data_IF_558715257409
#
_entry.id   IF_558715257409
#
_cell.length_a   1.000
_cell.length_b   1.000
_cell.length_c   1.000
_cell.angle_alpha   90.00
_cell.angle_beta   90.00
_cell.angle_gamma   90.00
#
_symmetry.space_group_name_H-M   'P 1'
#
loop_
_entity.id
_entity.type
_entity.pdbx_description
1 polymer ?
#
# COMPACT_ATOMS: atom_id res chain seq x y z
N UNK A 1 0.19 -17.10 18.42
CA UNK A 1 1.62 -17.33 18.44
C UNK A 1 2.18 -18.94 18.24
N UNK A 2 2.20 -19.01 19.76
CA UNK A 2 3.01 -20.33 20.36
C UNK A 2 2.17 -21.67 19.59
N UNK A 3 1.31 -21.53 19.69
CA UNK A 3 0.45 -22.99 19.21
C UNK A 3 0.94 -23.46 17.88
N UNK A 4 1.30 -22.33 16.77
CA UNK A 4 1.81 -22.28 15.76
C UNK A 4 3.20 -23.11 14.88
N UNK A 5 3.77 -23.02 16.09
CA UNK A 5 5.32 -23.26 15.99
C UNK A 5 5.41 -24.95 16.24
N UNK A 6 4.88 -25.74 16.70
CA UNK A 6 4.75 -26.93 16.70
C UNK A 6 4.11 -27.78 15.45
N UNK A 7 2.74 -26.77 14.88
CA UNK A 7 2.16 -26.89 13.45
C UNK A 7 3.31 -26.68 12.46
N UNK A 8 3.72 -25.55 12.52
CA UNK A 8 5.03 -25.57 11.73
C UNK A 8 6.09 -26.75 11.77
N UNK A 9 6.80 -27.06 12.97
CA UNK A 9 7.76 -28.07 13.14
C UNK A 9 7.13 -29.93 12.64
N UNK A 10 6.04 -29.57 13.08
CA UNK A 10 5.99 -30.57 12.26
C UNK A 10 5.43 -31.45 10.88
N UNK A 11 4.84 -29.68 10.34
CA UNK A 11 5.01 -29.99 8.64
C UNK A 11 6.14 -30.34 8.12
N UNK A 12 7.36 -29.15 8.66
CA UNK A 12 8.94 -29.34 8.15
C UNK A 12 9.06 -31.12 8.12
N UNK A 13 8.73 -31.81 9.31
CA UNK A 13 8.86 -32.76 9.67
C UNK A 13 8.46 -33.93 8.62
N UNK A 14 6.95 -33.86 8.39
CA UNK A 14 6.70 -33.98 7.40
C UNK A 14 7.16 -34.59 5.94
N UNK A 15 7.16 -33.23 5.24
CA UNK A 15 7.71 -33.15 3.98
C UNK A 15 9.67 -33.52 3.83
N UNK A 16 10.02 -33.28 5.57
CA UNK A 16 10.55 -33.90 4.97
C UNK A 16 11.60 -35.93 5.46
N UNK A 17 10.33 -36.36 5.97
CA UNK A 17 10.23 -37.75 6.16
C UNK A 17 9.09 -38.24 4.89
N UNK A 18 9.08 -37.12 4.05
CA UNK A 18 8.20 -37.55 2.75
C UNK A 18 6.58 -38.45 2.92
N UNK A 19 6.35 -38.28 4.32
CA UNK A 19 4.59 -38.96 4.63
C UNK A 19 3.85 -37.73 4.49
N UNK A 20 3.03 -38.03 3.19
CA UNK A 20 2.25 -37.49 2.56
C UNK A 20 1.03 -37.16 3.56
N UNK A 21 0.75 -38.00 4.50
CA UNK A 21 -1.14 -37.63 5.02
C UNK A 21 0.08 -37.01 6.20
N UNK A 22 1.09 -36.85 6.78
CA UNK A 22 1.39 -35.41 7.92
C UNK A 22 1.66 -34.46 7.17
N UNK A 23 1.84 -34.25 6.12
CA UNK A 23 2.23 -33.23 4.99
C UNK A 23 0.40 -32.46 4.67
N UNK A 24 -0.12 -33.45 4.69
CA UNK A 24 -1.76 -32.71 3.94
C UNK A 24 -2.14 -32.03 5.49
N UNK A 25 -2.21 -32.78 6.81
CA UNK A 25 -2.83 -32.94 8.11
C UNK A 25 -2.05 -31.42 8.34
N UNK A 26 -0.97 -30.90 8.61
CA UNK A 26 -0.61 -29.65 9.34
C UNK A 26 -0.66 -28.66 8.08
N UNK A 27 -0.02 -28.80 6.56
CA UNK A 27 -0.66 -27.86 5.88
C UNK A 27 -1.84 -27.38 6.18
N UNK A 28 -2.98 -28.04 6.45
CA UNK A 28 -4.60 -27.23 6.47
C UNK A 28 -4.41 -26.68 7.58
N UNK A 29 -3.42 -26.81 8.87
CA UNK A 29 -3.27 -26.21 10.23
C UNK A 29 -2.71 -24.65 9.70
N UNK A 30 -1.58 -24.94 9.27
CA UNK A 30 -0.25 -23.73 8.74
C UNK A 30 -0.82 -23.15 7.60
N UNK A 31 -1.24 -23.19 6.58
CA UNK A 31 -1.00 -22.76 5.21
C UNK A 31 -2.25 -21.73 5.10
N UNK A 32 -3.29 -22.15 5.90
CA UNK A 32 -4.64 -21.00 5.89
C UNK A 32 -4.53 -19.62 7.12
N UNK A 33 -3.53 -19.62 7.71
CA UNK A 33 -2.96 -18.73 8.87
C UNK A 33 -1.89 -18.00 8.40
N UNK A 34 -1.16 -18.28 6.86
CA UNK A 34 -0.54 -17.29 5.97
C UNK A 34 -1.09 -16.46 5.12
N UNK A 35 -2.23 -16.35 5.02
CA UNK A 35 -3.58 -15.67 4.06
C UNK A 35 -3.54 -14.03 4.81
N UNK A 36 -3.49 -14.08 6.17
CA UNK A 36 -3.07 -12.98 6.85
C UNK A 36 -1.75 -11.99 7.03
N UNK A 37 -0.80 -12.77 5.87
CA UNK A 37 0.42 -12.44 5.87
C UNK A 37 0.78 -12.19 4.71
N UNK A 38 0.24 -12.93 3.75
CA UNK A 38 0.74 -13.11 1.86
C UNK A 38 -0.29 -13.69 1.33
N UNK A 39 -1.02 -12.69 0.55
CA UNK A 39 -1.84 -13.50 -0.28
C UNK A 39 -1.26 -14.82 -1.61
N UNK A 40 -0.02 -14.02 -1.96
CA UNK A 40 0.81 -15.14 -2.83
C UNK A 40 1.89 -16.10 -2.44
N UNK A 41 1.55 -16.00 -1.11
CA UNK A 41 2.55 -17.22 -0.46
C UNK A 41 1.45 -18.07 0.05
N UNK A 42 0.22 -17.86 0.69
CA UNK A 42 -1.39 -18.67 0.86
C UNK A 42 -1.01 -19.24 -0.57
N UNK A 43 -1.20 -18.56 -1.79
CA UNK A 43 -1.64 -19.52 -3.18
C UNK A 43 -0.80 -20.57 -3.49
N UNK A 44 0.34 -20.21 -3.51
CA UNK A 44 1.82 -20.85 -3.88
C UNK A 44 1.16 -22.16 -2.53
N UNK A 45 1.43 -21.85 -1.37
CA UNK A 45 1.48 -22.80 -0.32
C UNK A 45 0.34 -24.17 -0.20
N UNK A 46 -1.14 -23.12 -0.75
CA UNK A 46 -2.35 -24.14 -0.80
C UNK A 46 -2.12 -24.86 -1.74
N UNK A 47 -1.92 -24.40 -3.07
CA UNK A 47 -1.80 -25.30 -4.10
C UNK A 47 -0.71 -26.38 -4.02
N UNK A 48 0.41 -26.46 -3.76
CA UNK A 48 1.46 -27.22 -3.33
C UNK A 48 1.32 -28.25 -2.19
N UNK A 49 0.48 -27.93 -1.03
CA UNK A 49 0.51 -28.42 -0.07
C UNK A 49 -0.93 -29.15 0.41
N UNK A 50 -1.78 -28.68 -0.40
CA UNK A 50 -3.37 -28.81 -0.14
C UNK A 50 -4.00 -29.41 -1.28
N UNK A 51 -4.25 -28.64 -2.44
CA UNK A 51 -4.93 -28.71 -3.56
C UNK A 51 -4.18 -29.90 -4.28
N UNK A 52 -2.66 -30.08 -4.36
CA UNK A 52 -2.08 -31.33 -5.42
C UNK A 52 -0.90 -31.75 -4.16
N UNK A 53 -0.87 -33.36 -4.74
CA UNK A 53 -0.26 -34.04 -4.20
C UNK A 53 1.26 -33.43 -3.51
N UNK A 54 2.00 -32.99 -2.66
CA UNK A 54 2.96 -32.66 -2.39
C UNK A 54 4.22 -33.91 -2.79
N UNK A 55 5.16 -32.99 -3.42
CA UNK A 55 6.23 -34.20 -3.93
C UNK A 55 7.79 -33.22 -3.40
N UNK A 56 8.80 -33.68 -3.13
CA UNK A 56 9.81 -34.01 -2.28
C UNK A 56 10.69 -33.00 -3.24
N UNK A 57 10.75 -32.66 -4.66
CA UNK A 57 11.33 -31.53 -5.35
C UNK A 57 11.24 -29.88 -5.13
N UNK A 58 10.29 -30.17 -4.34
CA UNK A 58 9.60 -28.54 -3.79
C UNK A 58 9.93 -28.18 -2.40
N UNK A 59 10.38 -29.30 -1.55
CA UNK A 59 10.57 -29.38 -0.35
C UNK A 59 11.40 -28.03 0.22
N UNK A 60 12.54 -27.62 -0.51
CA UNK A 60 13.11 -26.13 -0.72
C UNK A 60 12.30 -24.68 -1.05
N UNK A 61 11.85 -24.86 -1.68
CA UNK A 61 10.57 -23.56 -1.89
C UNK A 61 9.68 -23.69 -1.15
N UNK A 62 8.90 -24.82 -0.50
CA UNK A 62 7.97 -24.45 0.39
C UNK A 62 8.78 -24.08 1.27
N UNK A 63 10.01 -25.07 2.20
CA UNK A 63 10.43 -24.32 3.15
C UNK A 63 10.75 -23.16 3.36
N UNK A 64 11.41 -21.95 2.03
CA UNK A 64 11.15 -20.79 2.25
C UNK A 64 10.54 -20.16 1.81
N UNK A 65 8.78 -20.50 1.55
CA UNK A 65 8.26 -19.79 1.72
C UNK A 65 7.54 -19.86 3.48
N UNK A 66 7.40 -21.36 3.71
CA UNK A 66 7.25 -21.27 5.39
C UNK A 66 7.89 -19.72 6.12
N UNK A 67 9.39 -19.88 6.02
CA UNK A 67 10.31 -19.32 6.85
C UNK A 67 9.89 -17.80 6.33
N UNK A 68 9.59 -17.62 5.52
CA UNK A 68 9.09 -15.75 4.89
C UNK A 68 8.02 -15.42 5.65
N UNK A 69 7.65 -16.43 6.36
CA UNK A 69 6.11 -16.11 7.11
C UNK A 69 6.03 -15.85 8.87
N UNK A 70 6.86 -16.59 9.10
CA UNK A 70 7.31 -16.78 10.63
C UNK A 70 7.27 -15.42 11.21
N UNK A 71 8.20 -14.11 10.77
CA UNK A 71 8.16 -12.64 11.33
C UNK A 71 6.38 -12.57 11.76
N UNK A 72 5.53 -12.53 10.74
CA UNK A 72 4.47 -11.61 10.43
C UNK A 72 3.51 -12.97 11.35
N UNK A 73 3.87 -14.18 11.54
CA UNK A 73 3.16 -15.07 12.02
C UNK A 73 3.25 -14.94 14.21
N UNK A 74 4.09 -14.34 14.18
CA UNK A 74 4.88 -13.73 15.24
C UNK A 74 5.83 -14.61 15.99
N UNK A 75 6.48 -15.16 15.24
CA UNK A 75 7.70 -16.55 16.19
C UNK A 75 8.89 -15.91 15.21
N UNK A 76 10.48 -16.60 15.41
CA UNK A 76 11.09 -16.30 14.77
C UNK A 76 12.03 -17.58 14.03
N UNK A 77 13.10 -17.64 13.34
CA UNK A 77 13.94 -18.75 12.82
C UNK A 77 14.24 -19.66 14.63
N UNK A 78 14.67 -18.93 15.62
CA UNK A 78 14.90 -19.45 17.24
C UNK A 78 13.87 -20.29 17.35
N UNK A 79 12.51 -19.51 17.60
CA UNK A 79 11.53 -20.22 17.86
C UNK A 79 10.90 -21.92 17.07
N UNK A 80 11.83 -21.47 15.97
CA UNK A 80 11.58 -23.20 15.01
C UNK A 80 12.72 -24.34 14.97
N UNK A 81 13.80 -23.30 15.24
CA UNK A 81 15.31 -24.46 15.96
C UNK A 81 15.38 -25.09 14.20
N UNK A 82 17.11 -25.97 14.78
CA UNK A 82 17.20 -26.47 13.30
C UNK A 82 16.95 -28.22 13.12
N UNK A 83 16.24 -28.73 12.27
CA UNK A 83 15.79 -29.89 12.30
C UNK A 83 16.83 -30.86 12.10
N UNK A 84 16.92 -31.80 13.63
CA UNK A 84 18.17 -32.63 13.45
C UNK A 84 19.75 -32.26 13.53
N UNK A 85 19.32 -31.39 14.31
CA UNK A 85 20.36 -30.55 14.72
C UNK A 85 21.51 -30.39 12.89
N UNK A 86 20.98 -30.82 12.26
CA UNK A 86 22.44 -30.10 10.84
C UNK A 86 21.67 -30.73 9.54
N UNK A 87 20.19 -31.31 9.20
CA UNK A 87 19.71 -31.77 7.81
C UNK A 87 19.04 -30.69 7.52
N UNK A 88 18.21 -30.12 8.28
CA UNK A 88 17.87 -27.91 7.97
C UNK A 88 18.71 -27.51 9.30
N UNK A 89 19.90 -26.42 8.52
CA UNK A 89 19.60 -25.31 9.51
C UNK A 89 18.84 -24.42 10.03
N UNK A 90 18.85 -23.93 10.90
CA UNK A 90 18.29 -22.86 11.11
C UNK A 90 18.14 -21.30 10.34
N UNK A 91 17.18 -21.08 10.36
CA UNK A 91 17.32 -20.22 9.17
C UNK A 91 17.47 -18.64 10.00
N UNK A 92 17.66 -17.79 9.08
CA UNK A 92 18.19 -16.48 9.52
C UNK A 92 17.11 -15.37 9.66
N UNK A 93 16.76 -14.99 10.74
CA UNK A 93 15.63 -13.73 10.60
C UNK A 93 16.44 -12.45 10.08
N UNK A 94 15.89 -12.08 9.34
CA UNK A 94 15.69 -10.85 8.18
C UNK A 94 16.73 -9.35 8.60
N UNK A 95 17.79 -9.05 8.11
CA UNK A 95 18.62 -8.29 9.17
C UNK A 95 17.96 -6.78 9.19
N UNK A 96 18.97 -5.69 9.90
CA UNK A 96 17.70 -4.65 10.24
C UNK A 96 18.05 -3.48 9.01
N UNK A 97 19.51 -3.71 7.92
CA UNK A 97 19.26 -3.86 7.18
C UNK A 97 18.67 -4.19 5.45
N UNK A 98 17.99 -4.90 6.13
CA UNK A 98 17.20 -5.77 4.66
C UNK A 98 16.66 -4.86 3.65
N UNK A 99 16.56 -5.08 2.39
CA UNK A 99 16.20 -4.00 1.65
C UNK A 99 14.78 -3.96 1.71
N UNK A 100 14.01 -2.67 1.11
CA UNK A 100 12.28 -2.50 0.84
C UNK A 100 12.02 -2.18 -0.25
N UNK A 101 11.61 -3.16 -1.14
CA UNK A 101 11.28 -2.43 -2.69
C UNK A 101 12.69 -2.44 -3.69
N UNK A 102 13.96 -2.79 -3.30
CA UNK A 102 15.08 -2.30 -3.50
C UNK A 102 16.20 -0.98 -2.36
N UNK A 103 15.15 -0.32 -1.65
CA UNK A 103 15.87 0.20 -0.82
C UNK A 103 16.46 0.14 0.11
N UNK A 104 17.67 -0.01 0.34
CA UNK A 104 18.50 -0.28 1.63
C UNK A 104 18.51 0.53 2.59
N UNK A 105 17.83 0.21 4.03
CA UNK A 105 17.68 1.74 4.70
C UNK A 105 18.85 1.97 5.73
N UNK A 106 19.54 2.92 6.51
CA UNK A 106 20.32 3.28 6.98
C UNK A 106 20.03 2.62 8.77
N UNK A 107 18.57 2.46 9.04
CA UNK A 107 18.41 2.40 10.11
C UNK A 107 17.24 1.47 10.27
N UNK A 108 16.98 0.33 11.21
CA UNK A 108 16.18 -0.43 11.77
C UNK A 108 14.38 0.18 11.38
N UNK A 109 13.84 -0.23 9.76
CA UNK A 109 12.56 0.40 9.88
C UNK A 109 11.84 -1.06 9.68
N UNK A 110 11.98 -2.32 9.77
CA UNK A 110 11.08 -3.45 9.58
C UNK A 110 9.88 -2.98 10.11
N UNK A 111 9.66 -3.00 11.85
CA UNK A 111 8.42 -2.61 12.34
C UNK A 111 8.27 -1.48 11.92
N UNK A 112 8.28 -0.62 11.21
CA UNK A 112 7.85 0.59 11.06
C UNK A 112 6.65 0.40 9.41
N UNK A 113 7.77 -0.77 8.75
CA UNK A 113 6.86 -1.19 7.78
C UNK A 113 5.73 -2.39 7.44
N UNK A 114 6.07 -3.05 8.90
CA UNK A 114 4.83 -3.76 8.88
C UNK A 114 3.36 -3.03 8.94
N UNK A 115 3.44 -1.78 9.34
CA UNK A 115 1.66 -1.33 9.41
C UNK A 115 1.17 -1.52 8.19
N UNK A 116 1.28 -2.11 7.11
CA UNK A 116 0.90 -2.92 5.56
C UNK A 116 -0.11 -3.89 6.38
N UNK A 117 0.24 -4.78 7.12
CA UNK A 117 0.06 -5.81 7.87
C UNK A 117 -1.32 -5.46 8.18
N UNK A 118 -1.28 -4.45 8.88
CA UNK A 118 -2.35 -3.74 10.07
C UNK A 118 -3.88 -3.77 8.88
N UNK A 119 -3.18 -2.83 7.93
CA UNK A 119 -3.98 -2.88 6.84
C UNK A 119 -4.96 -3.89 5.74
N UNK A 120 -3.86 -4.81 5.54
CA UNK A 120 -3.83 -6.21 5.00
C UNK A 120 -5.14 -6.82 6.20
N UNK A 121 -4.52 -7.09 7.41
CA UNK A 121 -5.82 -7.45 8.13
C UNK A 121 -7.12 -6.63 8.21
N UNK A 122 -6.99 -5.72 8.15
CA UNK A 122 -8.29 -4.83 8.57
C UNK A 122 -9.65 -5.04 7.24
N UNK A 123 -8.86 -5.47 6.40
CA UNK A 123 -9.55 -5.55 4.92
C UNK A 123 -9.95 -7.16 5.08
N UNK A 124 -9.23 -8.25 5.58
CA UNK A 124 -9.83 -9.67 5.83
C UNK A 124 -10.76 -9.14 6.87
N UNK A 125 -10.70 -8.54 7.82
CA UNK A 125 -11.52 -8.93 9.08
C UNK A 125 -13.15 -7.99 8.68
N UNK A 126 -13.00 -7.13 7.50
CA UNK A 126 -14.10 -6.26 7.58
C UNK A 126 -14.94 -6.87 6.11
N UNK A 127 -14.16 -7.52 5.43
CA UNK A 127 -14.78 -8.99 4.37
C UNK A 127 -15.35 -9.93 4.83
N UNK A 128 -14.85 -10.72 6.07
CA UNK A 128 -15.50 -11.59 7.00
C UNK A 128 -16.74 -10.94 8.11
N UNK A 129 -17.04 -9.24 7.50
CA UNK A 129 -18.03 -8.84 8.37
C UNK A 129 -17.60 -8.73 9.87
N UNK A 130 -16.58 -8.30 10.30
CA UNK A 130 -15.75 -8.66 11.85
C UNK A 130 -15.19 -7.05 12.07
N UNK A 131 -16.21 -6.08 12.02
CA UNK A 131 -15.75 -4.46 11.78
C UNK A 131 -15.64 -4.23 13.34
N UNK A 132 -16.21 -4.58 14.01
CA UNK A 132 -15.67 -4.37 15.81
C UNK A 132 -14.20 -4.79 15.75
N UNK A 133 -13.37 -6.07 15.51
CA UNK A 133 -12.06 -6.52 15.42
C UNK A 133 -11.23 -5.50 14.44
N UNK A 134 -11.87 -5.43 13.29
CA UNK A 134 -11.19 -4.44 12.13
C UNK A 134 -11.12 -2.89 12.67
N UNK A 135 -11.99 -2.71 13.69
CA UNK A 135 -11.56 -1.20 14.00
C UNK A 135 -10.68 -1.17 15.44
N UNK A 136 -10.68 -2.14 16.28
CA UNK A 136 -9.63 -2.74 17.38
C UNK A 136 -8.41 -2.78 16.59
N UNK A 137 -7.95 -3.20 15.41
CA UNK A 137 -6.64 -3.26 14.59
C UNK A 137 -6.84 -1.67 14.17
N UNK A 138 -7.45 -1.25 13.51
CA UNK A 138 -7.29 0.30 13.16
C UNK A 138 -6.70 1.33 14.04
N UNK A 139 -7.70 1.24 15.81
CA UNK A 139 -7.17 1.87 16.87
C UNK A 139 -6.13 1.67 17.59
N UNK A 140 -5.65 0.53 17.35
CA UNK A 140 -4.48 0.17 18.41
C UNK A 140 -3.35 -0.93 18.16
N UNK A 141 -3.34 -1.07 16.92
CA UNK A 141 -2.52 -1.44 15.74
C UNK A 141 -2.51 -3.06 16.26
N UNK A 142 -1.35 -4.28 15.59
CA UNK A 142 -1.08 -5.28 15.75
C UNK A 142 0.14 -5.28 15.35
N UNK A 143 0.78 -5.09 14.15
CA UNK A 143 1.54 -5.78 14.04
C UNK A 143 2.97 -4.57 13.60
N UNK A 144 3.15 -3.41 13.80
CA UNK A 144 4.03 -2.77 13.71
C UNK A 144 4.46 -2.19 15.32
N UNK A 145 5.27 -2.91 15.82
CA UNK A 145 5.45 -2.25 16.90
C UNK A 145 6.52 -0.69 17.28
N UNK A 146 6.17 -0.42 18.70
CA UNK A 146 6.91 0.76 19.09
C UNK A 146 7.21 0.74 20.61
N UNK A 147 8.34 1.48 21.10
CA UNK A 147 8.18 1.50 22.42
C UNK A 147 7.12 1.88 23.08
N UNK A 148 6.34 0.25 23.76
CA UNK A 148 5.15 0.81 24.70
C UNK A 148 3.86 -0.02 24.15
N UNK A 149 4.05 -0.73 23.03
CA UNK A 149 2.95 -1.18 22.29
C UNK A 149 3.07 -1.06 20.73
N UNK A 150 2.05 -1.08 20.21
CA UNK A 150 2.01 -0.79 18.90
C UNK A 150 1.85 0.59 18.02
N UNK A 151 2.33 1.09 16.71
CA UNK A 151 1.80 2.13 15.98
C UNK A 151 0.66 1.54 15.36
N UNK A 152 -0.88 2.30 15.57
CA UNK A 152 -1.73 1.99 14.83
C UNK A 152 -2.12 3.28 13.91
N UNK A 153 -2.79 2.88 12.69
CA UNK A 153 -3.37 3.75 11.73
C UNK A 153 -4.22 4.81 12.21
N UNK A 154 -5.46 4.53 13.14
CA UNK A 154 -5.86 5.83 13.90
C UNK A 154 -4.72 6.80 14.71
N UNK A 155 -3.55 6.20 15.39
CA UNK A 155 -2.83 6.96 15.60
C UNK A 155 -2.11 7.93 14.77
N UNK A 156 -1.59 7.23 13.31
CA UNK A 156 -0.65 8.09 12.16
C UNK A 156 -1.93 8.70 11.88
N UNK A 157 -3.04 8.51 11.86
CA UNK A 157 -4.59 9.64 11.15
C UNK A 157 -4.72 10.59 11.85
N UNK A 158 -4.67 10.83 13.42
CA UNK A 158 -4.72 11.94 14.38
C UNK A 158 -3.38 12.46 14.56
N UNK A 159 -2.01 12.18 13.98
CA UNK A 159 -1.04 12.82 14.77
C UNK A 159 -0.83 14.06 14.54
N UNK A 160 -0.51 15.14 15.33
CA UNK A 160 -0.73 16.51 15.14
C UNK A 160 1.05 16.93 14.27
N UNK A 161 1.69 16.17 14.52
CA UNK A 161 2.90 16.02 13.50
C UNK A 161 2.52 16.41 12.11
N UNK A 162 1.39 15.74 11.25
CA UNK A 162 0.75 15.73 10.04
C UNK A 162 0.84 17.01 9.80
N UNK A 163 1.05 18.54 10.66
CA UNK A 163 0.91 19.66 10.21
C UNK A 163 2.41 20.58 9.21
N UNK A 164 3.41 19.58 9.72
CA UNK A 164 4.60 19.64 8.75
C UNK A 164 4.39 19.71 7.40
N UNK A 165 3.67 18.92 7.17
CA UNK A 165 3.81 18.90 5.58
C UNK A 165 2.63 19.82 4.94
N UNK A 166 3.51 21.17 4.65
CA UNK A 166 3.13 22.01 4.31
C UNK A 166 3.25 22.72 2.75
N UNK A 167 2.50 23.15 2.09
CA UNK A 167 1.23 23.57 2.31
C UNK A 167 -0.31 22.15 2.31
N UNK A 168 -0.02 21.15 1.50
CA UNK A 168 -1.15 19.99 1.71
C UNK A 168 -2.08 19.67 3.28
N UNK A 169 -0.87 20.09 4.48
CA UNK A 169 -1.81 19.56 5.49
C UNK A 169 -2.70 20.33 5.77
N UNK A 170 -2.29 21.97 5.51
CA UNK A 170 -3.21 23.31 5.49
C UNK A 170 -4.36 22.91 4.77
N UNK A 171 -4.15 22.82 3.83
CA UNK A 171 -5.42 22.50 2.52
C UNK A 171 -6.20 21.50 2.75
N UNK A 172 -5.91 20.69 2.93
CA UNK A 172 -6.96 19.65 3.92
C UNK A 172 -7.35 19.50 4.84
N UNK A 173 -6.99 20.19 5.92
CA UNK A 173 -7.95 21.00 7.29
C UNK A 173 -8.99 21.67 7.00
N UNK A 174 -8.29 22.61 5.68
CA UNK A 174 -9.46 23.89 5.77
C UNK A 174 -10.55 23.75 4.51
N UNK A 175 -10.11 22.55 3.90
CA UNK A 175 -11.19 21.71 3.31
C UNK A 175 -12.25 20.93 3.91
N UNK A 176 -11.96 20.06 4.84
CA UNK A 176 -12.46 18.72 5.13
C UNK A 176 -13.08 19.88 6.79
N UNK A 177 -12.65 20.71 7.15
CA UNK A 177 -13.14 20.82 8.26
C UNK A 177 -12.67 20.41 9.50
N UNK A 178 -11.67 19.66 9.30
CA UNK A 178 -10.68 18.45 10.91
C UNK A 178 -9.44 18.24 10.17
N UNK A 179 -8.56 18.17 11.23
CA UNK A 179 -7.27 17.94 11.34
C UNK A 179 -7.22 16.57 11.30
N UNK A 180 -7.98 15.51 12.08
CA UNK A 180 -8.36 14.19 11.30
C UNK A 180 -9.58 14.00 10.45
N UNK A 181 -9.42 14.70 9.21
CA UNK A 181 -10.22 14.07 8.16
C UNK A 181 -10.28 12.66 7.52
N UNK A 182 -9.23 11.86 7.94
CA UNK A 182 -8.88 10.43 7.17
C UNK A 182 -9.26 9.63 8.47
N UNK A 183 -9.07 10.23 9.91
CA UNK A 183 -10.03 9.14 10.82
C UNK A 183 -11.17 9.14 10.75
N UNK A 184 -11.91 10.80 10.30
CA UNK A 184 -13.34 10.48 10.73
C UNK A 184 -14.35 10.04 9.02
N UNK A 185 -13.48 9.73 7.97
CA UNK A 185 -14.05 9.14 7.36
C UNK A 185 -13.86 7.51 7.52
N UNK A 186 -12.56 7.32 7.84
CA UNK A 186 -12.38 5.73 8.49
C UNK A 186 -13.73 5.09 9.12
N UNK A 187 -13.59 6.16 10.57
CA UNK A 187 -14.80 5.71 11.61
C UNK A 187 -16.10 5.95 11.35
N UNK A 188 -16.63 6.56 10.01
CA UNK A 188 -17.68 6.75 9.34
C UNK A 188 -17.89 5.42 9.12
N UNK A 189 -16.91 4.91 7.77
CA UNK A 189 -17.13 3.60 7.60
C UNK A 189 -17.12 2.14 9.03
N UNK A 190 -16.32 2.07 10.02
CA UNK A 190 -16.41 1.48 10.84
C UNK A 190 -17.96 1.15 11.34
N UNK A 191 -17.81 2.31 11.58
CA UNK A 191 -19.31 2.82 12.82
C UNK A 191 -20.90 2.62 11.96
N UNK A 192 -20.71 2.44 10.48
CA UNK A 192 -22.14 2.20 9.75
C UNK A 192 -22.67 3.92 9.69
N UNK A 193 -22.04 4.77 9.66
CA UNK A 193 -22.57 6.22 9.70
C UNK A 193 -22.49 6.94 8.37
N UNK A 194 -23.42 8.38 8.56
CA UNK A 194 -23.97 9.06 7.79
C UNK A 194 -23.76 8.43 5.84
N UNK A 195 -23.37 8.33 5.25
CA UNK A 195 -23.14 8.07 3.78
C UNK A 195 -23.08 6.21 4.07
N UNK A 196 -22.26 5.57 4.61
CA UNK A 196 -21.75 3.94 4.86
C UNK A 196 -23.31 3.31 5.50
N UNK A 197 -24.05 4.51 6.02
CA UNK A 197 -25.47 3.61 6.30
C UNK A 197 -26.25 2.77 5.58
N UNK A 198 -26.28 2.62 4.41
CA UNK A 198 -26.95 2.16 3.72
C UNK A 198 -25.53 1.23 2.74
N UNK A 199 -24.33 1.28 2.93
CA UNK A 199 -23.34 0.60 2.05
C UNK A 199 -23.15 -0.59 2.31
N UNK A 200 -22.84 -1.74 1.52
CA UNK A 200 -22.36 -3.25 1.57
C UNK A 200 -21.32 -2.83 2.52
N UNK A 201 -21.17 -4.35 3.02
CA UNK A 201 -19.59 -4.58 3.58
C UNK A 201 -18.77 -4.66 2.61
N UNK A 202 -18.29 -5.17 1.41
CA UNK A 202 -17.88 -4.74 0.33
C UNK A 202 -17.14 -3.20 0.21
N UNK A 203 -17.94 -2.77 0.27
CA UNK A 203 -18.13 -0.64 0.00
C UNK A 203 -17.24 0.02 1.54
N UNK A 204 -18.04 -0.51 2.56
CA UNK A 204 -17.37 -0.02 3.89
C UNK A 204 -15.94 -0.44 4.03
N UNK A 205 -15.38 -1.97 3.59
CA UNK A 205 -13.88 -2.27 3.60
C UNK A 205 -13.20 -1.61 2.67
N UNK A 206 -13.41 -1.41 1.42
CA UNK A 206 -13.17 -0.68 0.49
C UNK A 206 -12.54 0.72 0.79
N UNK A 207 -13.70 1.34 1.47
CA UNK A 207 -13.55 2.78 1.89
C UNK A 207 -12.30 2.90 2.88
N UNK A 208 -12.54 1.79 4.22
CA UNK A 208 -11.89 2.16 4.68
C UNK A 208 -10.50 1.62 4.48
N UNK A 209 -9.76 0.40 3.73
CA UNK A 209 -8.46 0.15 3.43
C UNK A 209 -7.71 1.31 2.35
N UNK A 210 -8.48 1.88 1.65
CA UNK A 210 -8.24 2.30 0.98
C UNK A 210 -8.69 4.36 1.16
N UNK A 211 -8.46 4.25 2.29
CA UNK A 211 -8.47 5.69 3.35
C UNK A 211 -7.22 5.69 3.75
N UNK A 212 -7.05 4.13 4.46
CA UNK A 212 -6.25 4.28 4.89
C UNK A 212 -4.66 3.98 4.33
N UNK A 213 -4.50 3.74 2.86
CA UNK A 213 -3.58 4.48 2.12
C UNK A 213 -3.74 5.44 1.43
N UNK A 214 -4.45 6.05 0.95
CA UNK A 214 -4.20 6.90 -0.13
C UNK A 214 -4.27 8.75 0.76
N UNK A 215 -4.65 8.07 1.83
CA UNK A 215 -4.96 9.34 3.01
C UNK A 215 -3.91 9.56 4.07
N UNK A 216 -3.90 8.64 4.82
CA UNK A 216 -3.38 8.39 6.23
C UNK A 216 -2.16 7.98 6.12
N UNK A 217 -1.51 7.00 5.09
CA UNK A 217 -0.26 6.36 5.14
C UNK A 217 0.30 7.43 3.57
N UNK A 218 0.10 8.54 3.06
CA UNK A 218 0.71 9.04 1.91
C UNK A 218 1.08 10.10 2.98
N UNK A 219 -0.12 10.92 4.00
CA UNK A 219 0.17 12.11 4.39
C UNK A 219 0.68 11.68 5.46
N UNK A 220 0.58 10.37 6.49
CA UNK A 220 2.07 10.04 7.29
C UNK A 220 3.21 10.04 6.82
N UNK A 221 3.71 9.49 5.57
CA UNK A 221 4.91 9.10 4.67
C UNK A 221 5.35 10.49 4.32
N UNK A 222 4.85 11.06 3.83
CA UNK A 222 5.25 12.77 3.55
C UNK A 222 5.27 13.75 4.94
N UNK A 223 4.80 13.21 5.90
CA UNK A 223 5.80 13.88 7.65
C UNK A 223 6.73 13.35 7.64
N UNK A 224 7.20 12.48 7.75
CA UNK A 224 8.26 11.49 7.99
C UNK A 224 9.89 12.29 7.08
N UNK A 225 9.38 12.36 5.61
CA UNK A 225 10.02 13.53 5.12
C UNK A 225 10.10 14.96 5.25
N UNK A 226 9.63 15.36 5.79
CA UNK A 226 9.80 17.14 6.59
C UNK A 226 10.48 16.86 7.52
N UNK A 227 10.28 15.87 8.51
CA UNK A 227 11.06 15.65 9.95
C UNK A 227 11.94 15.28 9.59
N UNK A 228 12.57 14.58 8.69
CA UNK A 228 13.86 14.33 8.44
C UNK A 228 15.13 15.85 7.56
N UNK A 229 13.79 16.23 7.00
CA UNK A 229 14.52 17.50 7.03
C UNK A 229 14.48 18.85 7.56
N UNK A 230 13.85 18.72 8.31
CA UNK A 230 13.97 19.81 9.88
C UNK A 230 14.79 19.03 10.72
N UNK A 231 14.99 17.69 11.17
CA UNK A 231 16.15 17.02 11.69
C UNK A 231 17.51 17.20 11.26
N UNK A 232 17.83 17.55 10.01
CA UNK A 232 19.03 17.62 9.30
C UNK A 232 19.11 18.98 9.26
N UNK A 233 18.41 19.82 8.62
CA UNK A 233 18.29 21.75 9.41
C UNK A 233 19.01 21.54 10.43
N UNK A 234 18.46 21.17 11.78
CA UNK A 234 18.52 21.39 13.11
C UNK A 234 20.02 21.18 13.57
N UNK A 235 20.84 20.51 12.69
CA UNK A 235 22.24 20.47 13.28
C UNK A 235 23.04 20.41 14.93
N UNK A 236 23.60 19.30 14.86
CA UNK A 236 24.31 18.84 16.35
C UNK A 236 23.71 19.67 17.95
N UNK A 237 22.52 20.00 17.65
CA UNK A 237 22.30 20.85 18.85
C UNK A 237 21.43 19.98 19.86
N UNK A 238 21.31 18.55 19.60
CA UNK A 238 20.68 17.76 20.77
C UNK A 238 22.18 17.21 21.57
N UNK A 239 22.15 17.00 22.57
CA UNK A 239 23.36 16.63 23.21
C UNK A 239 22.83 15.40 23.99
N UNK A 240 23.62 14.24 23.26
CA UNK A 240 23.47 12.58 23.43
C UNK A 240 23.29 12.75 24.59
N UNK A 241 21.93 12.14 25.03
CA UNK A 241 21.35 11.58 26.38
C UNK A 241 22.17 10.17 26.51
N UNK A 242 22.89 10.37 26.97
CA UNK A 242 24.34 8.95 27.75
C UNK A 242 23.74 7.40 27.81
N UNK A 243 22.41 7.21 27.02
CA UNK A 243 21.52 5.88 26.93
C UNK A 243 21.57 5.87 25.39
N UNK A 244 21.91 6.86 24.82
CA UNK A 244 21.98 6.43 22.80
C UNK A 244 22.68 7.58 22.22
N UNK A 245 24.07 7.33 21.95
CA UNK A 245 24.97 8.37 21.05
C UNK A 245 24.07 8.62 19.77
N UNK A 246 22.85 9.31 19.52
CA UNK A 246 22.29 9.44 18.47
C UNK A 246 22.69 11.39 18.04
N UNK A 247 23.64 11.32 17.08
CA UNK A 247 23.70 12.77 16.68
C UNK A 247 22.39 13.59 15.72
N UNK A 248 22.21 14.46 15.37
CA UNK A 248 21.15 14.90 14.34
C UNK A 248 20.82 14.22 13.15
N UNK A 249 21.70 14.02 12.73
CA UNK A 249 21.99 13.06 11.25
C UNK A 249 21.62 11.61 11.47
N UNK A 250 21.60 10.80 12.35
CA UNK A 250 21.12 10.11 12.55
C UNK A 250 19.71 10.26 12.75
N UNK A 251 18.96 10.77 13.49
CA UNK A 251 17.41 11.29 13.19
C UNK A 251 17.18 11.59 11.83
N UNK A 252 17.66 12.41 11.51
CA UNK A 252 17.48 12.56 10.09
C UNK A 252 17.20 11.82 9.15
N UNK A 253 18.49 10.73 9.69
CA UNK A 253 18.21 9.54 8.61
C UNK A 253 17.15 8.54 9.35
N UNK A 254 17.10 8.47 10.07
CA UNK A 254 16.17 7.79 10.44
C UNK A 254 14.66 7.83 10.14
N UNK A 255 14.37 9.00 10.15
CA UNK A 255 13.11 9.67 9.79
C UNK A 255 13.08 9.71 8.17
N UNK A 256 14.07 9.62 7.46
CA UNK A 256 13.83 9.38 5.75
C UNK A 256 13.62 8.14 5.85
N UNK A 257 14.09 7.13 6.47
CA UNK A 257 14.04 5.72 5.90
C UNK A 257 12.46 5.22 6.57
N UNK A 258 11.85 6.04 7.87
CA UNK A 258 10.70 5.83 7.99
C UNK A 258 9.43 6.13 7.17
N UNK A 259 9.69 7.47 6.07
CA UNK A 259 8.96 7.74 5.22
C UNK A 259 9.18 6.65 3.89
N UNK A 260 9.86 5.79 3.83
CA UNK A 260 10.24 4.65 2.88
C UNK A 260 9.26 3.90 3.32
N UNK A 261 8.96 3.74 4.27
CA UNK A 261 8.67 2.07 4.99
C UNK A 261 7.38 2.49 5.19
N UNK A 262 6.79 3.62 5.13
CA UNK A 262 5.33 3.86 5.58
C UNK A 262 4.77 4.04 3.57
N UNK A 263 5.66 4.20 2.81
CA UNK A 263 5.42 3.94 1.11
C UNK A 263 5.17 2.64 0.82
N UNK A 264 5.99 1.93 1.33
CA UNK A 264 6.47 0.52 0.35
C UNK A 264 5.83 -0.10 1.22
N UNK A 265 5.95 -0.47 3.07
CA UNK A 265 5.55 -1.85 3.33
C UNK A 265 6.49 -2.58 3.29
N UNK A 266 6.10 -3.61 4.44
CA UNK A 266 6.85 -5.08 4.52
C UNK A 266 6.66 -6.31 3.49
N UNK A 267 5.00 -5.74 2.58
CA UNK A 267 5.11 -6.60 2.14
C UNK A 267 5.43 -6.60 0.79
N UNK A 268 5.90 -5.69 0.05
CA UNK A 268 6.78 -5.55 -0.85
C UNK A 268 7.71 -6.41 -1.00
N UNK A 269 8.49 -6.71 0.48
CA UNK A 269 9.89 -7.59 0.42
C UNK A 269 11.29 -6.79 -0.21
N UNK A 270 12.02 -7.24 0.09
CA UNK A 270 13.46 -6.74 -0.96
C UNK A 270 13.84 -6.80 -2.32
N UNK A 271 13.12 -7.32 -3.37
CA UNK A 271 13.39 -6.94 -4.27
C UNK A 271 13.53 -5.45 -5.05
N UNK A 272 13.98 -5.51 -6.27
CA UNK A 272 14.34 -3.93 -6.53
C UNK A 272 13.29 -3.52 -6.90
N UNK A 273 12.24 -4.15 -7.99
CA UNK A 273 10.75 -3.86 -8.16
C UNK A 273 9.73 -4.39 -7.04
N UNK A 274 10.08 -4.96 -5.51
CA UNK A 274 8.78 -4.93 -4.59
C UNK A 274 8.84 -6.87 -5.32
N UNK A 275 7.71 -6.70 -4.51
CA UNK A 275 6.65 -8.30 -4.74
C UNK A 275 6.48 -8.25 -6.00
N UNK A 276 6.54 -9.19 -6.73
CA UNK A 276 6.42 -10.12 -8.10
C UNK A 276 5.05 -10.40 -8.33
N UNK A 277 4.31 -10.15 -6.93
CA UNK A 277 2.74 -10.19 -7.26
C UNK A 277 2.24 -8.81 -6.31
N UNK A 278 0.58 -8.47 -6.32
CA UNK A 278 0.41 -7.59 -5.83
C UNK A 278 -0.30 -7.45 -4.44
N UNK A 279 0.70 -8.41 -3.67
CA UNK A 279 0.47 -8.68 -2.10
C UNK A 279 0.60 -7.10 -1.51
N UNK A 280 1.50 -5.93 -1.41
CA UNK A 280 2.15 -5.11 -1.31
C UNK A 280 0.47 -4.14 -0.84
N UNK A 281 0.67 -3.42 0.34
CA UNK A 281 -0.83 -2.33 1.13
C UNK A 281 -0.70 -0.93 0.64
N UNK A 282 0.13 -0.35 0.37
CA UNK A 282 0.63 0.71 0.16
C UNK A 282 1.00 1.36 -0.99
N UNK A 283 1.38 2.50 -0.66
CA UNK A 283 1.55 3.71 -1.92
C UNK A 283 2.31 2.89 -3.18
N UNK A 284 3.71 2.13 -2.85
CA UNK A 284 4.37 1.15 -3.80
C UNK A 284 3.46 0.26 -4.88
N UNK A 285 2.39 -0.60 -4.19
CA UNK A 285 1.81 -1.50 -4.47
C UNK A 285 0.73 -0.67 -5.64
N UNK A 286 0.07 0.58 -4.86
CA UNK A 286 -0.77 1.12 -5.68
C UNK A 286 -0.56 1.87 -7.13
N UNK A 287 0.94 2.53 -7.11
CA UNK A 287 1.65 2.83 -8.84
C UNK A 287 1.54 1.75 -9.23
N UNK A 288 2.16 0.55 -8.88
CA UNK A 288 1.96 -1.17 -9.50
C UNK A 288 0.49 -1.15 -10.42
N UNK A 289 -0.33 -1.45 -9.36
CA UNK A 289 -1.66 -1.42 -9.73
C UNK A 289 -2.12 -0.34 -10.89
N UNK A 290 -1.63 0.73 -10.78
CA UNK A 290 -2.12 1.75 -11.42
C UNK A 290 -1.36 2.03 -12.85
N UNK A 291 -0.16 1.48 -12.71
CA UNK A 291 0.97 1.57 -14.29
C UNK A 291 0.31 0.37 -15.57
N UNK A 292 -0.83 -0.51 -14.93
CA UNK A 292 -0.92 -1.52 -15.89
C UNK A 292 -2.01 -1.57 -16.86
N UNK A 293 -2.69 -0.28 -15.91
CA UNK A 293 -3.96 0.60 -16.95
C UNK A 293 -3.69 1.52 -17.52
N UNK A 294 -2.80 2.33 -17.18
CA UNK A 294 -2.01 3.67 -17.80
C UNK A 294 -0.87 3.00 -18.72
N UNK A 295 -0.51 1.87 -18.90
CA UNK A 295 0.58 2.10 -19.91
C UNK A 295 2.11 2.42 -19.56
N UNK A 296 2.16 2.76 -18.08
CA UNK A 296 2.84 3.54 -17.72
C UNK A 296 4.29 2.43 -16.53
N UNK A 297 3.92 1.33 -17.21
CA UNK A 297 4.65 0.39 -16.56
C UNK A 297 6.13 0.40 -17.33
N UNK A 298 7.23 -0.42 -16.85
CA UNK A 298 8.73 -0.29 -16.95
C UNK A 298 8.48 -1.93 -18.12
N UNK A 299 8.85 -1.41 -19.02
CA UNK A 299 9.13 -2.74 -20.07
C UNK A 299 10.22 -3.72 -19.84
N UNK A 300 9.85 -4.59 -19.23
CA UNK A 300 10.76 -5.45 -18.68
C UNK A 300 9.96 -6.99 -19.56
N UNK A 301 11.47 -8.11 -19.57
CA UNK A 301 11.10 -9.40 -20.54
C UNK A 301 10.13 -9.91 -19.28
N UNK A 302 9.03 -10.24 -19.67
CA UNK A 302 7.66 -11.20 -19.46
C UNK A 302 7.92 -12.32 -18.32
N UNK A 303 8.98 -11.70 -17.00
CA UNK A 303 9.31 -13.25 -15.69
C UNK A 303 8.65 -11.82 -14.68
N UNK A 304 8.24 -10.99 -14.41
CA UNK A 304 7.99 -10.31 -13.71
C UNK A 304 6.94 -9.23 -13.62
N UNK A 305 5.94 -8.69 -13.38
CA UNK A 305 4.98 -8.05 -12.73
C UNK A 305 6.00 -6.99 -13.37
N UNK A 306 5.16 -5.71 -14.03
CA UNK A 306 6.56 -4.67 -14.57
C UNK A 306 5.95 -3.44 -13.27
N UNK A 307 6.86 -3.15 -13.11
CA UNK A 307 6.69 -2.22 -11.80
C UNK A 307 6.46 -0.86 -12.25
N UNK A 308 6.07 0.14 -11.64
CA UNK A 308 5.85 1.47 -12.19
C UNK A 308 6.97 1.94 -12.50
N UNK A 309 6.74 3.20 -13.89
CA UNK A 309 8.04 3.82 -13.74
C UNK A 309 7.91 4.81 -12.85
N UNK A 310 6.83 5.28 -12.48
CA UNK A 310 7.09 6.31 -10.85
C UNK A 310 7.87 5.73 -9.83
N UNK A 311 7.73 4.57 -9.52
CA UNK A 311 8.47 3.91 -8.34
C UNK A 311 9.83 3.48 -8.51
N UNK A 312 10.27 3.66 -9.90
CA UNK A 312 11.67 3.66 -10.42
C UNK A 312 12.34 4.94 -10.09
N UNK A 313 11.09 6.27 -9.91
CA UNK A 313 11.62 7.39 -9.83
C UNK A 313 11.67 7.82 -8.24
N UNK A 314 10.73 7.48 -7.98
CA UNK A 314 10.62 7.65 -6.57
C UNK A 314 12.07 6.69 -5.68
N UNK A 315 12.46 5.33 -6.31
CA UNK A 315 13.39 4.71 -5.67
C UNK A 315 14.75 5.46 -5.61
N UNK A 316 14.42 6.26 -6.88
CA UNK A 316 15.83 7.24 -7.25
C UNK A 316 15.78 8.50 -6.22
N UNK A 317 14.51 8.92 -6.40
CA UNK A 317 14.67 10.27 -5.01
C UNK A 317 14.83 9.69 -4.16
N UNK A 318 14.02 8.54 -3.16
CA UNK A 318 14.52 7.88 -2.05
C UNK A 318 16.55 7.65 -2.05
N UNK A 319 16.88 7.27 -2.42
CA UNK A 319 18.27 6.92 -2.35
C UNK A 319 19.12 8.24 -2.65
N UNK A 320 18.43 8.95 -3.53
CA UNK A 320 19.33 10.73 -3.67
C UNK A 320 19.03 11.36 -2.07
N UNK A 321 17.65 11.18 -1.53
CA UNK A 321 17.45 12.23 -0.79
C UNK A 321 17.81 11.51 0.91
N UNK A 322 18.50 10.07 1.51
CA UNK A 322 19.43 9.72 1.76
C UNK A 322 20.23 10.15 1.85
N UNK A 323 21.22 10.64 0.27
CA UNK A 323 22.86 10.89 0.22
C UNK A 323 22.36 12.26 0.76
N UNK A 324 21.63 13.02 0.74
CA UNK A 324 21.67 14.26 1.09
C UNK A 324 21.60 14.51 2.25
N UNK A 325 20.74 13.85 3.04
CA UNK A 325 21.09 13.51 4.60
C UNK A 325 22.33 13.33 5.44
N UNK A 326 22.80 12.41 4.48
CA UNK A 326 24.28 12.14 4.83
C UNK A 326 24.81 12.94 4.66
N UNK A 327 25.10 13.84 3.36
CA UNK A 327 26.25 14.91 3.29
C UNK A 327 25.52 15.84 4.09
N UNK A 328 24.92 15.90 4.65
CA UNK A 328 24.21 17.81 5.33
C UNK A 328 24.19 18.51 4.54
N UNK A 329 23.15 18.13 3.26
CA UNK A 329 23.14 19.26 2.20
C UNK A 329 21.47 19.03 2.60
N UNK A 330 21.40 19.74 3.60
CA UNK A 330 19.56 19.35 3.96
C UNK A 330 18.59 20.49 3.02
N UNK A 331 19.00 21.69 2.31
CA UNK A 331 18.19 22.35 1.80
C UNK A 331 17.72 21.83 0.15
N UNK A 332 18.94 21.02 -0.01
CA UNK A 332 18.10 20.37 -1.28
C UNK A 332 16.78 19.65 -0.87
N UNK A 333 16.44 19.13 0.29
CA UNK A 333 15.69 17.89 0.22
C UNK A 333 14.19 18.28 0.01
N UNK A 334 14.26 19.77 -0.07
CA UNK A 334 13.18 20.53 -0.22
C UNK A 334 12.58 20.35 -1.53
N UNK A 335 13.23 20.26 -2.41
CA UNK A 335 13.28 19.64 -4.04
C UNK A 335 12.97 18.62 -4.16
N UNK A 336 13.82 17.39 -3.70
CA UNK A 336 13.53 16.45 -3.58
C UNK A 336 12.26 15.58 -2.86
N UNK A 337 11.42 16.01 -1.89
CA UNK A 337 10.47 16.15 -1.48
C UNK A 337 9.33 16.35 -1.94
N UNK A 338 9.24 17.93 -2.86
CA UNK A 338 8.54 18.52 -4.32
C UNK A 338 8.49 17.46 -5.07
N UNK A 339 9.08 16.67 -5.58
CA UNK A 339 9.41 15.87 -6.85
C UNK A 339 8.73 14.76 -6.08
N UNK A 340 8.89 13.90 -5.02
CA UNK A 340 7.70 12.94 -4.54
C UNK A 340 6.58 13.10 -4.35
N UNK A 341 6.17 14.70 -3.78
CA UNK A 341 4.93 14.70 -3.73
C UNK A 341 3.88 14.71 -5.31
N UNK A 342 4.84 15.01 -6.42
CA UNK A 342 4.36 15.15 -7.82
C UNK A 342 4.19 13.90 -8.07
N UNK A 343 4.88 13.14 -8.15
CA UNK A 343 4.83 11.67 -8.33
C UNK A 343 3.91 10.57 -7.09
N UNK A 344 3.70 11.27 -6.50
CA UNK A 344 2.36 10.94 -5.30
C UNK A 344 1.28 11.24 -6.04
N UNK A 345 0.66 12.63 -6.59
CA UNK A 345 -0.44 12.67 -7.46
C UNK A 345 -0.62 12.25 -8.56
N UNK A 346 0.42 11.35 -9.34
CA UNK A 346 0.68 11.02 -10.67
C UNK A 346 -0.25 9.87 -10.39
N UNK A 347 -0.17 9.15 -9.09
CA UNK A 347 -0.47 7.53 -9.03
C UNK A 347 -2.49 8.04 -8.68
N UNK A 348 -2.12 8.92 -7.38
CA UNK A 348 -3.64 9.65 -6.98
C UNK A 348 -4.56 9.60 -8.04
N UNK A 349 -4.16 10.41 -8.95
CA UNK A 349 -4.74 10.69 -10.25
C UNK A 349 -4.99 9.99 -11.25
N UNK A 350 -4.77 8.68 -11.67
CA UNK A 350 -4.57 7.34 -12.25
C UNK A 350 -5.58 6.42 -11.69
N UNK A 351 -5.87 6.31 -9.95
CA UNK A 351 -6.25 5.55 -9.32
C UNK A 351 -8.13 6.28 -9.31
N UNK A 352 -7.66 7.44 -9.44
CA UNK A 352 -9.31 8.29 -9.40
C UNK A 352 -9.98 8.38 -10.78
N UNK A 353 -9.14 8.40 -12.04
CA UNK A 353 -9.82 8.16 -13.38
C UNK A 353 -10.06 6.34 -13.66
N UNK A 354 -9.52 5.89 -12.84
CA UNK A 354 -9.29 4.33 -13.02
C UNK A 354 -10.52 3.77 -12.24
N UNK A 355 -11.40 4.54 -11.03
CA UNK A 355 -12.25 4.06 -10.45
C UNK A 355 -13.29 4.58 -11.15
N UNK A 356 -13.12 5.96 -11.47
CA UNK A 356 -14.12 6.41 -12.18
C UNK A 356 -14.91 5.80 -13.35
N UNK A 357 -14.10 5.40 -14.32
CA UNK A 357 -14.25 4.80 -15.43
C UNK A 357 -14.89 2.96 -15.17
N UNK A 358 -14.86 2.65 -13.92
CA UNK A 358 -15.19 1.43 -13.31
C UNK A 358 -16.68 1.57 -12.90
N UNK A 359 -16.63 2.73 -12.60
CA UNK A 359 -18.02 3.54 -11.48
C UNK A 359 -18.83 4.19 -12.32
N UNK A 360 -18.81 4.45 -13.51
CA UNK A 360 -19.36 5.78 -14.58
C UNK A 360 -20.74 4.86 -14.93
N UNK A 361 -20.77 3.18 -15.24
CA UNK A 361 -22.10 2.64 -16.01
C UNK A 361 -22.86 2.54 -14.92
N UNK A 362 -22.05 2.25 -13.40
CA UNK A 362 -23.24 2.26 -11.64
C UNK A 362 -24.17 2.54 -11.97
N UNK A 363 -25.35 2.02 -11.17
CA UNK A 363 -26.47 2.47 -10.99
C UNK A 363 -26.76 3.26 -9.48
N UNK A 364 -28.03 3.93 -9.52
CA UNK A 364 -27.93 4.62 -7.82
C UNK A 364 -28.38 3.48 -7.11
N UNK A 365 -27.75 3.60 -6.18
CA UNK A 365 -27.87 2.28 -4.93
C UNK A 365 -27.24 0.80 -5.22
N UNK A 366 -25.78 0.88 -5.98
CA UNK A 366 -24.81 0.11 -6.33
C UNK A 366 -24.30 -0.83 -4.99
N UNK A 367 -24.10 -1.85 -5.39
CA UNK A 367 -23.22 -2.42 -3.97
C UNK A 367 -21.83 -3.07 -4.32
N UNK A 368 -21.49 -2.27 -5.79
CA UNK A 368 -20.08 -2.44 -5.93
C UNK A 368 -19.31 -1.53 -5.85
N UNK A 369 -18.25 -2.06 -4.94
CA UNK A 369 -17.10 -1.52 -4.19
C UNK A 369 -16.44 -0.28 -4.73
N UNK A 370 -16.06 -0.06 -6.16
CA UNK A 370 -15.75 0.71 -6.77
C UNK A 370 -15.99 2.17 -6.63
N UNK A 371 -16.89 2.04 -6.37
CA UNK A 371 -17.60 3.41 -5.89
C UNK A 371 -16.96 3.82 -4.69
N UNK A 372 -16.71 2.74 -3.69
CA UNK A 372 -16.33 3.31 -2.40
C UNK A 372 -14.82 3.19 -2.52
N UNK A 373 -14.12 2.64 -3.68
CA UNK A 373 -12.82 3.16 -3.76
C UNK A 373 -12.43 4.27 -4.57
N UNK A 374 -13.08 4.58 -5.55
CA UNK A 374 -13.38 5.96 -5.81
C UNK A 374 -13.45 7.23 -5.06
N UNK A 375 -14.44 7.19 -4.40
CA UNK A 375 -14.55 8.25 -3.20
C UNK A 375 -13.01 8.45 -2.31
N UNK A 376 -12.62 7.22 -2.08
CA UNK A 376 -11.24 7.46 -1.13
C UNK A 376 -9.93 7.74 -2.22
N UNK A 377 -10.04 7.68 -3.14
CA UNK A 377 -9.09 7.92 -4.16
C UNK A 377 -9.07 9.44 -4.53
N UNK A 378 -10.41 10.25 -4.68
CA UNK A 378 -11.29 11.03 -4.76
C UNK A 378 -10.58 12.05 -3.06
N UNK A 379 -11.31 11.74 -2.50
CA UNK A 379 -11.25 12.32 -1.42
C UNK A 379 -9.60 12.56 -0.63
N UNK A 380 -8.44 11.89 -1.39
CA UNK A 380 -7.20 11.60 -1.20
C UNK A 380 -6.64 13.14 -2.56
N UNK A 381 -7.01 13.77 -3.01
CA UNK A 381 -6.48 14.79 -3.83
C UNK A 381 -7.42 16.00 -4.14
N UNK A 382 -8.94 15.80 -3.46
CA UNK A 382 -10.03 16.84 -3.87
C UNK A 382 -9.44 18.38 -3.38
N UNK A 383 -9.39 17.51 -2.13
CA UNK A 383 -8.73 19.12 -1.61
C UNK A 383 -7.72 19.90 -1.92
N UNK A 384 -6.82 19.39 -2.82
CA UNK A 384 -5.93 20.06 -3.79
C UNK A 384 -6.78 20.93 -5.07
N UNK A 385 -7.38 19.59 -5.57
CA UNK A 385 -8.19 20.36 -6.87
C UNK A 385 -8.81 21.27 -5.91
N UNK A 386 -9.58 21.05 -5.80
CA UNK A 386 -10.44 22.30 -4.75
C UNK A 386 -9.53 24.29 -4.54
N UNK A 387 -8.33 23.62 -3.72
CA UNK A 387 -7.54 25.09 -3.48
C UNK A 387 -7.49 25.53 -5.14
N UNK A 388 -6.80 24.89 -5.81
CA UNK A 388 -6.72 25.10 -6.80
C UNK A 388 -7.37 25.74 -8.16
N UNK A 389 -8.45 25.17 -7.78
CA UNK A 389 -9.63 25.30 -8.80
C UNK A 389 -10.90 24.94 -8.28
N UNK A 390 -11.51 25.85 -7.69
CA UNK A 390 -12.78 25.82 -6.65
C UNK A 390 -14.26 24.78 -7.36
N UNK A 391 -14.54 25.37 -9.06
CA UNK A 391 -15.51 24.75 -9.35
C UNK A 391 -14.82 23.20 -10.23
N UNK A 392 -14.01 23.20 -10.19
CA UNK A 392 -13.38 21.67 -10.38
C UNK A 392 -13.17 21.00 -9.07
N UNK A 393 -13.18 21.14 -8.09
CA UNK A 393 -13.41 20.64 -7.09
C UNK A 393 -15.13 20.21 -6.88
N UNK A 394 -15.46 21.19 -6.91
CA UNK A 394 -16.86 21.27 -6.87
C UNK A 394 -17.30 19.51 -7.87
N UNK A 395 -17.04 20.23 -9.26
CA UNK A 395 -17.24 19.19 -10.27
C UNK A 395 -16.98 17.64 -9.79
N UNK A 396 -15.54 17.53 -9.15
CA UNK A 396 -15.23 16.27 -8.95
C UNK A 396 -15.78 15.89 -7.66
N UNK A 397 -16.32 16.41 -6.64
CA UNK A 397 -16.85 16.05 -5.89
C UNK A 397 -18.54 15.70 -5.97
N UNK A 398 -18.91 16.28 -6.89
CA UNK A 398 -20.83 16.07 -7.55
C UNK A 398 -20.48 14.36 -8.47
N UNK A 399 -18.90 13.75 -8.95
CA UNK A 399 -19.06 13.15 -9.43
C UNK A 399 -18.62 11.68 -8.51
N UNK A 400 -18.21 11.82 -7.80
CA UNK A 400 -17.05 10.72 -7.12
C UNK A 400 -16.82 10.62 -5.59
N UNK A 401 -17.52 11.64 -4.94
CA UNK A 401 -17.55 11.63 -3.38
C UNK A 401 -18.77 10.79 -3.44
N UNK A 402 -18.89 9.67 -2.75
CA UNK A 402 -19.71 8.50 -2.32
C UNK A 402 -21.45 9.01 -2.14
N UNK A 403 -22.36 8.65 -2.60
CA UNK A 403 -23.38 8.70 -2.35
C UNK A 403 -24.16 7.43 -2.80
N UNK A 404 -24.79 6.92 -1.15
CA UNK A 404 -25.87 6.05 -1.69
C UNK A 404 -27.14 6.08 -2.10
N UNK A 405 -27.88 7.59 -2.46
CA UNK A 405 -28.57 8.19 -3.26
C UNK A 405 -28.40 8.86 -4.73
N UNK A 406 -27.36 8.49 -4.86
CA UNK A 406 -27.05 9.31 -6.44
C UNK A 406 -26.30 8.64 -7.03
N UNK A 407 -26.29 8.44 -8.81
CA UNK A 407 -25.79 8.40 -9.12
C UNK A 407 -24.51 8.01 -9.64
N UNK A 408 -23.53 6.97 -9.57
CA UNK A 408 -22.13 7.15 -9.37
C UNK A 408 -21.78 7.93 -10.90
N UNK A 409 -20.23 9.49 -10.79
CA UNK A 409 -20.38 9.81 -12.13
C UNK A 409 -21.46 10.12 -13.22
N UNK A 410 -21.84 11.28 -12.59
CA UNK A 410 -23.19 11.35 -13.21
C UNK A 410 -23.29 12.34 -14.39
N UNK A 411 -21.63 13.40 -14.39
CA UNK A 411 -20.99 13.75 -15.74
C UNK A 411 -20.32 13.07 -16.58
N UNK A 412 -20.41 11.75 -16.53
CA UNK A 412 -19.61 10.92 -17.37
C UNK A 412 -18.18 11.23 -16.85
N UNK A 413 -17.05 9.99 -17.11
CA UNK A 413 -15.32 10.37 -17.07
C UNK A 413 -15.16 11.57 -17.81
N UNK A 414 -15.59 12.36 -18.82
CA UNK A 414 -15.46 13.80 -19.49
C UNK A 414 -15.54 14.70 -18.03
N UNK A 415 -16.42 14.62 -17.37
CA UNK A 415 -16.43 15.49 -16.05
C UNK A 415 -15.60 15.49 -15.21
N UNK A 416 -14.91 14.15 -14.90
CA UNK A 416 -13.94 14.00 -14.14
C UNK A 416 -12.43 14.08 -14.62
N UNK A 417 -12.56 13.78 -16.26
CA UNK A 417 -11.02 13.92 -16.51
C UNK A 417 -10.76 15.77 -16.69
N UNK A 418 -11.95 16.82 -17.12
CA UNK A 418 -12.27 17.59 -17.11
C UNK A 418 -11.71 18.35 -15.67
N UNK A 419 -12.52 17.93 -14.53
CA UNK A 419 -11.92 18.86 -13.36
C UNK A 419 -10.32 18.49 -12.95
N UNK A 420 -9.96 17.32 -13.14
CA UNK A 420 -8.23 17.28 -12.82
C UNK A 420 -7.33 18.07 -13.43
N UNK A 421 -8.12 18.29 -15.63
CA UNK A 421 -7.40 19.02 -16.30
C UNK A 421 -7.13 20.17 -15.42
N UNK A 422 -8.26 21.25 -15.19
CA UNK A 422 -8.46 22.49 -14.44
C UNK A 422 -7.77 22.30 -13.82
N UNK A 423 -7.88 21.74 -12.46
CA UNK A 423 -6.78 22.26 -11.41
C UNK A 423 -5.23 22.63 -12.08
N UNK A 424 -4.94 21.40 -12.92
CA UNK A 424 -3.58 21.32 -13.45
C UNK A 424 -3.04 22.51 -14.14
N UNK A 425 -4.22 23.10 -15.01
CA UNK A 425 -3.95 24.40 -15.76
C UNK A 425 -4.17 25.62 -14.90
N UNK A 426 -4.93 25.68 -13.23
CA UNK A 426 -4.59 26.63 -12.50
C UNK A 426 -3.24 26.59 -11.71
N UNK A 427 -2.95 25.67 -12.11
CA UNK A 427 -1.32 25.58 -11.39
C UNK A 427 -0.79 24.71 -10.21
N UNK A 428 -1.47 23.27 -10.28
CA UNK A 428 -1.32 21.82 -9.69
C UNK A 428 -0.65 21.49 -10.29
N UNK A 429 0.73 21.21 -9.81
CA UNK A 429 2.44 20.72 -10.32
C UNK A 429 1.60 19.06 -10.16
N UNK A 430 1.65 18.73 -11.64
CA UNK A 430 2.07 17.03 -11.84
C UNK A 430 2.42 16.49 -12.90
N UNK A 431 3.24 15.71 -13.33
CA UNK A 431 3.57 16.01 -14.15
C UNK A 431 3.11 14.71 -15.62
N UNK A 432 2.58 14.92 -16.21
CA UNK A 432 1.69 14.86 -17.07
C UNK A 432 2.20 13.90 -17.95
N UNK A 433 3.46 13.89 -18.27
CA UNK A 433 4.08 12.83 -19.26
C UNK A 433 4.48 11.41 -18.57
N UNK A 434 3.99 11.50 -17.13
CA UNK A 434 4.07 10.18 -16.71
C UNK A 434 2.55 9.58 -16.00
N UNK A 435 1.60 10.10 -16.34
CA UNK A 435 0.06 9.78 -16.28
C UNK A 435 -0.49 8.55 -16.96
N UNK A 436 -0.21 8.64 -18.25
CA UNK A 436 -0.14 7.63 -19.33
C UNK A 436 -2.17 8.38 -19.70
N UNK A 437 -2.30 7.15 -20.08
CA UNK A 437 -4.34 7.05 -20.38
C UNK A 437 -4.76 5.48 -20.54
N UNK A 438 -5.67 5.85 -19.76
CA UNK A 438 -6.71 4.23 -19.91
C UNK A 438 -7.71 4.46 -20.72
N UNK A 439 -7.57 3.52 -21.82
CA UNK A 439 -9.05 3.50 -22.85
C UNK A 439 -9.40 4.47 -23.91
N UNK A 440 -8.24 5.18 -24.03
CA UNK A 440 -8.26 5.94 -24.93
C UNK A 440 -8.24 7.52 -23.67
N UNK A 441 -9.00 7.18 -22.99
CA UNK A 441 -8.98 8.26 -21.48
C UNK A 441 -7.63 9.06 -21.26
N UNK A 442 -7.37 10.33 -21.40
CA UNK A 442 -5.83 10.42 -21.14
C UNK A 442 -6.29 11.54 -19.92
N UNK A 443 -5.11 11.67 -18.91
CA UNK A 443 -5.49 13.23 -18.62
C UNK A 443 -4.27 14.34 -18.82
N UNK A 444 -4.32 15.45 -18.95
CA UNK A 444 -3.49 16.67 -19.09
C UNK A 444 -4.44 17.05 -20.67
N UNK A 445 -3.78 18.09 -21.07
CA UNK A 445 -4.55 19.09 -21.93
C UNK A 445 -3.43 18.55 -23.04
N UNK A 446 -3.62 18.20 -24.07
CA UNK A 446 -3.33 17.62 -25.84
C UNK A 446 -1.93 18.39 -26.52
N UNK A 447 -1.77 19.32 -25.67
CA UNK A 447 -0.04 19.51 -26.10
C UNK A 447 0.81 18.36 -25.73
N UNK A 448 0.82 17.40 -25.12
CA UNK A 448 1.55 16.37 -24.68
C UNK A 448 1.50 15.00 -25.53
N UNK A 449 0.24 15.17 -26.30
CA UNK A 449 0.15 13.14 -26.90
C UNK A 449 1.00 13.58 -28.47
N UNK A 450 1.31 14.93 -28.83
CA UNK A 450 1.34 14.70 -30.43
C UNK A 450 3.07 13.72 -30.43
N UNK A 451 3.45 12.99 -29.61
CA UNK A 451 5.09 12.61 -29.82
C UNK A 451 4.73 11.08 -29.62
N UNK A 452 3.52 10.08 -29.65
CA UNK A 452 3.67 8.93 -29.24
C UNK A 452 2.58 8.17 -30.57
N UNK A 453 2.19 8.94 -31.30
CA UNK A 453 1.36 8.15 -32.66
C UNK A 453 3.09 7.38 -33.27
N UNK A 454 3.03 6.17 -32.78
CA UNK A 454 3.54 5.41 -33.64
C UNK A 454 2.76 3.92 -33.37
N UNK A 455 1.83 3.83 -34.19
CA UNK A 455 0.80 2.66 -34.58
C UNK A 455 1.73 1.46 -34.40
N UNK A 456 1.04 0.84 -33.24
CA UNK A 456 1.50 -0.63 -33.55
C UNK A 456 0.29 -1.12 -32.67
N UNK A 457 -0.70 -1.52 -33.32
CA UNK A 457 -2.23 -2.54 -32.94
C UNK A 457 -1.34 -3.65 -32.77
N UNK A 458 -1.13 -3.89 -31.40
CA UNK A 458 -0.87 -5.53 -31.09
C UNK A 458 -2.73 -5.75 -30.21
N UNK A 459 -3.24 -6.22 -30.96
CA UNK A 459 -4.44 -6.56 -30.80
C UNK A 459 -3.80 -8.03 -29.81
N UNK A 460 -3.40 -8.20 -28.86
CA UNK A 460 -3.72 -9.09 -28.24
C UNK A 460 -4.86 -9.56 -27.60
N UNK A 461 -5.57 -10.85 -27.41
CA UNK A 461 -6.80 -10.86 -27.06
C UNK A 461 -6.73 -10.73 -25.38
N UNK A 462 -7.28 -10.04 -25.07
CA UNK A 462 -7.61 -9.63 -23.65
C UNK A 462 -8.88 -10.75 -23.33
N UNK A 463 -8.18 -11.96 -22.94
CA UNK A 463 -9.00 -13.20 -22.35
C UNK A 463 -8.09 -14.16 -21.72
N UNK A 464 -7.37 -14.09 -21.16
CA UNK A 464 -6.52 -15.35 -20.27
C UNK A 464 -5.86 -14.49 -18.54
N UNK A 465 -5.86 -12.83 -18.45
CA UNK A 465 -6.06 -12.49 -17.02
C UNK A 465 -6.81 -11.94 -16.20
N UNK A 466 -8.35 -12.39 -16.70
CA UNK A 466 -9.55 -11.71 -16.26
C UNK A 466 -10.20 -12.94 -14.93
N UNK A 467 -9.30 -13.79 -14.65
CA UNK A 467 -9.85 -14.50 -13.41
C UNK A 467 -8.92 -13.98 -11.90
N UNK A 468 -7.92 -13.30 -12.50
CA UNK A 468 -7.17 -13.06 -11.26
C UNK A 468 -7.52 -11.68 -10.49
N UNK A 469 -8.19 -11.23 -11.25
CA UNK A 469 -8.67 -9.66 -10.47
C UNK A 469 -10.02 -9.71 -10.15
N UNK A 470 -10.82 -10.69 -10.29
CA UNK A 470 -12.19 -10.59 -9.81
C UNK A 470 -12.49 -11.35 -8.34
N UNK A 471 -11.00 -11.99 -8.25
CA UNK A 471 -11.24 -12.82 -6.73
C UNK A 471 -10.76 -12.19 -5.35
N UNK A 472 -10.66 -10.58 -5.15
CA UNK A 472 -10.96 -9.88 -4.57
C UNK A 472 -12.11 -9.47 -4.13
N UNK A 473 -13.04 -10.00 -4.56
CA UNK A 473 -14.71 -9.60 -4.11
C UNK A 473 -15.77 -10.85 -3.64
N UNK A 474 -15.19 -12.10 -4.52
CA UNK A 474 -16.06 -12.96 -3.94
C UNK A 474 -16.08 -14.65 -3.70
N UNK A 475 -14.65 -14.83 -3.29
CA UNK A 475 -14.48 -16.77 -2.71
C UNK A 475 -14.44 -16.36 -1.78
N UNK A 476 -15.59 -16.03 -1.10
CA UNK A 476 -15.52 -16.77 0.73
C UNK A 476 -17.45 -17.59 0.70
N UNK A 477 -17.79 -17.89 -0.45
CA UNK A 477 -19.21 -18.50 -0.12
C UNK A 477 -18.76 -19.88 -0.67
N UNK A 478 -18.19 -20.61 0.00
CA UNK A 478 -18.10 -21.94 0.05
C UNK A 478 -17.14 -22.45 1.20
N UNK A 479 -18.06 -22.45 2.41
CA UNK A 479 -18.17 -23.66 3.78
C UNK A 479 -19.07 -23.07 4.56
N UNK A 480 -20.36 -23.82 4.03
CA UNK A 480 -20.91 -24.39 5.08
C UNK A 480 -20.82 -25.78 5.01
#
# INVERSE_FOLDING_TARGET
>A
ARMMIPLMQMLIHGMREQDIGRVGIYARAVVPQISACSESRYQFLKSTLIDNDYTHDLFLDVLHALQRSFDCLGFSCEDIGAYKTSVIAECADVPADYPIAGYTPTTDVREHAKIDLDVKQIEILSMYNAFTTAGRYYMYGKNSKEDGGYRSLHGLATSTNRAQVDPWFNIFNSYFGSEDYADVSIRAALDETGAWAAASKEQRSASIVNTAKTSVMTMYGLREFYDARANCLSGGNVKSSASSPRTSIHRGESSWDRGIAFFTGSLEGGKEDGSDTIDGQLFFNVAKQMCVYFGTCNSRPSSSFNNAKVNEELLALFISGKGLVVANTCEELSSTIKQIESLLLVALFQGTVHFAILSQNEERGTTNSDVAIADAYTKSILPLIHHYDEDAGLLLEGNLVYSHTRQPVVGGIDAVTQSLNDAINAGLTVDCTKVGAQEGVGLCPDEFFSNSSSDTHISAPISVLFEIIILGGASLLLLS
#
